data_IF_416704844528
#
_entry.id   IF_416704844528
#
_cell.length_a   1.000
_cell.length_b   1.000
_cell.length_c   1.000
_cell.angle_alpha   90.00
_cell.angle_beta   90.00
_cell.angle_gamma   90.00
#
_symmetry.space_group_name_H-M   'P 1'
#
loop_
_entity.id
_entity.type
_entity.pdbx_description
1 polymer ?
#
# COMPACT_ATOMS: atom_id res chain seq x y z
N UNK A 1 -12.57 15.04 -5.76
CA UNK A 1 -11.56 14.03 -5.98
C UNK A 1 -11.48 13.26 -7.01
N UNK A 2 -10.62 13.34 -8.29
CA UNK A 2 -10.74 12.53 -9.48
C UNK A 2 -10.11 11.05 -9.16
N UNK A 3 -10.82 10.29 -9.42
CA UNK A 3 -10.19 8.68 -9.01
C UNK A 3 -8.63 8.71 -10.24
N UNK A 4 -7.72 8.40 -9.78
CA UNK A 4 -7.07 8.11 -11.11
C UNK A 4 -7.49 7.04 -12.03
N UNK A 5 -7.43 7.32 -13.51
CA UNK A 5 -8.00 6.93 -14.44
C UNK A 5 -6.49 6.07 -14.79
N UNK A 6 -6.08 5.00 -15.57
CA UNK A 6 -4.86 4.26 -15.65
C UNK A 6 -3.93 4.14 -14.68
N UNK A 7 -2.61 4.42 -15.06
CA UNK A 7 -1.72 4.26 -14.26
C UNK A 7 -0.22 5.63 -14.83
N UNK A 8 0.34 6.04 -13.24
CA UNK A 8 1.00 7.24 -13.10
C UNK A 8 2.42 7.18 -12.85
N UNK A 9 3.44 7.09 -13.25
CA UNK A 9 4.96 7.10 -13.13
C UNK A 9 5.48 8.87 -12.18
N UNK A 10 5.27 8.77 -11.15
CA UNK A 10 6.15 9.84 -10.72
C UNK A 10 7.61 9.81 -9.95
N UNK A 11 8.48 10.26 -10.00
CA UNK A 11 9.97 10.42 -9.93
C UNK A 11 9.72 11.17 -8.49
N UNK A 12 10.17 10.86 -7.87
CA UNK A 12 10.53 11.92 -6.21
C UNK A 12 11.91 11.76 -6.00
N UNK A 13 12.58 12.85 -5.99
CA UNK A 13 14.30 12.92 -5.62
C UNK A 13 14.47 13.87 -4.42
N UNK A 14 14.48 12.97 -3.39
CA UNK A 14 14.55 13.78 -1.73
C UNK A 14 17.09 13.46 -1.59
N UNK A 15 17.37 14.46 -1.39
CA UNK A 15 18.62 14.53 -1.35
C UNK A 15 19.14 13.16 -2.35
N UNK A 16 19.68 12.36 -1.87
CA UNK A 16 20.28 11.32 -2.58
C UNK A 16 19.64 10.31 -3.18
N UNK A 17 18.52 10.30 -2.10
CA UNK A 17 17.41 9.34 -2.63
C UNK A 17 16.60 9.48 -3.26
N UNK A 18 16.32 8.56 -4.82
CA UNK A 18 15.05 8.34 -5.94
C UNK A 18 14.37 7.58 -5.93
N UNK A 19 13.08 7.57 -5.29
CA UNK A 19 11.59 6.93 -5.42
C UNK A 19 11.13 7.22 -6.74
N UNK A 20 10.91 5.78 -7.69
CA UNK A 20 9.95 5.71 -8.55
C UNK A 20 8.74 5.55 -7.63
N UNK A 21 7.36 5.96 -8.02
CA UNK A 21 6.26 5.53 -7.46
C UNK A 21 5.29 5.56 -9.01
N UNK A 22 4.78 4.12 -8.63
CA UNK A 22 3.51 3.26 -9.76
C UNK A 22 2.22 3.81 -9.22
N UNK A 23 1.46 4.69 -9.16
CA UNK A 23 0.19 4.85 -9.01
C UNK A 23 -0.25 4.23 -9.85
N UNK A 24 -1.64 3.31 -9.15
CA UNK A 24 -2.54 2.50 -10.36
C UNK A 24 -3.90 2.42 -9.54
N UNK A 25 -4.67 2.89 -10.42
CA UNK A 25 -5.95 2.82 -9.77
C UNK A 25 -6.86 1.60 -9.90
N UNK A 26 -7.74 1.79 -8.60
CA UNK A 26 -8.42 0.61 -7.69
C UNK A 26 -9.42 0.27 -8.59
N UNK A 27 -9.70 0.54 -9.23
CA UNK A 27 -11.32 0.56 -9.99
C UNK A 27 -10.77 -0.98 -11.12
N UNK A 28 -11.84 -1.96 -11.00
CA UNK A 28 -12.23 -3.29 -11.33
C UNK A 28 -11.35 -3.38 -12.65
N UNK A 29 -11.47 -2.56 -13.50
CA UNK A 29 -11.14 -2.60 -14.98
C UNK A 29 -9.35 -2.53 -14.99
N UNK A 30 -8.93 -2.01 -14.01
CA UNK A 30 -7.10 -2.01 -14.20
C UNK A 30 -7.10 -2.81 -13.05
N UNK A 31 -7.33 -3.60 -12.07
CA UNK A 31 -6.78 -5.24 -11.21
C UNK A 31 -5.98 -5.65 -11.65
N UNK A 32 -6.59 -5.95 -13.22
CA UNK A 32 -5.76 -7.12 -14.16
C UNK A 32 -4.09 -6.79 -14.29
N UNK A 33 -3.92 -5.33 -14.04
CA UNK A 33 -2.53 -4.96 -14.52
C UNK A 33 -1.69 -4.93 -13.07
N UNK A 34 -2.14 -4.99 -11.67
CA UNK A 34 -1.61 -4.68 -10.92
C UNK A 34 -0.12 -5.65 -10.65
N UNK A 35 -0.51 -6.83 -11.31
CA UNK A 35 0.92 -7.78 -11.31
C UNK A 35 1.91 -7.42 -12.16
N UNK A 36 1.44 -6.68 -12.84
CA UNK A 36 2.37 -6.49 -14.20
C UNK A 36 3.44 -4.84 -13.40
N UNK A 37 3.04 -4.03 -12.89
CA UNK A 37 3.48 -3.08 -12.31
C UNK A 37 3.94 -3.34 -10.86
N UNK A 38 3.68 -4.19 -10.19
CA UNK A 38 4.34 -4.39 -8.86
C UNK A 38 5.18 -5.51 -9.11
N UNK A 39 5.44 -5.86 -10.24
CA UNK A 39 7.20 -7.25 -10.26
C UNK A 39 7.91 -6.30 -10.28
N UNK A 40 9.04 -6.61 -9.43
CA UNK A 40 10.38 -6.18 -9.54
C UNK A 40 10.62 -4.94 -8.41
N UNK A 41 9.49 -4.41 -8.00
CA UNK A 41 9.45 -3.41 -6.92
C UNK A 41 10.48 -3.10 -5.74
N UNK A 42 10.80 -2.82 -5.11
CA UNK A 42 11.16 -2.77 -3.73
C UNK A 42 10.19 -2.95 -2.54
N UNK A 43 8.96 -2.45 -2.67
CA UNK A 43 8.01 -2.52 -1.72
C UNK A 43 6.72 -2.14 -2.72
N UNK A 44 5.21 -2.75 -1.87
CA UNK A 44 4.18 -2.44 -2.20
C UNK A 44 3.59 -1.43 -1.25
N UNK A 45 3.04 -0.51 -1.57
CA UNK A 45 2.10 0.27 -0.80
C UNK A 45 0.39 -0.37 -1.11
N UNK A 46 -0.22 -0.40 -0.24
CA UNK A 46 -1.82 -1.09 -0.35
C UNK A 46 -2.45 0.02 0.28
N UNK A 47 -3.47 1.18 -0.22
CA UNK A 47 -4.06 2.15 0.15
C UNK A 47 -5.66 1.18 0.46
N UNK A 48 -6.00 1.34 1.73
CA UNK A 48 -7.23 1.35 2.34
C UNK A 48 -7.62 2.33 2.68
N UNK A 49 -9.34 2.23 2.78
CA UNK A 49 -9.70 3.55 3.27
C UNK A 49 -10.35 3.04 4.78
N UNK A 50 -9.95 3.37 5.69
CA UNK A 50 -9.93 2.92 6.79
C UNK A 50 -11.62 3.33 7.69
N UNK A 51 -12.74 4.32 6.73
CA UNK A 51 -13.69 4.88 7.49
C UNK A 51 -14.77 4.26 6.37
N UNK A 52 -14.14 3.37 5.24
CA UNK A 52 -14.99 2.58 4.39
C UNK A 52 -14.92 1.34 4.79
N UNK A 53 -16.16 0.80 5.68
CA UNK A 53 -16.01 -0.51 6.26
C UNK A 53 -16.54 -1.40 5.63
N UNK A 54 -17.55 -1.20 4.93
CA UNK A 54 -18.39 -1.95 3.91
C UNK A 54 -17.38 -2.56 2.75
N UNK A 55 -16.03 -1.61 2.31
CA UNK A 55 -15.31 -2.23 1.44
C UNK A 55 -14.13 -2.91 1.72
N UNK A 56 -14.09 -2.99 3.02
CA UNK A 56 -12.96 -3.61 3.42
C UNK A 56 -12.85 -4.96 3.46
N UNK A 57 -14.00 -5.71 3.52
CA UNK A 57 -13.80 -7.34 3.05
C UNK A 57 -13.65 -7.29 1.70
N UNK A 58 -14.20 -6.47 0.32
CA UNK A 58 -13.55 -6.56 -0.72
C UNK A 58 -12.19 -6.14 -0.66
N UNK A 59 -11.72 -5.19 -0.30
CA UNK A 59 -9.95 -4.86 -0.48
C UNK A 59 -9.35 -5.69 0.50
N UNK A 60 -9.52 -6.75 1.00
CA UNK A 60 -8.76 -7.62 1.69
C UNK A 60 -9.01 -8.71 0.56
N UNK A 61 -9.80 -9.22 -0.48
CA UNK A 61 -9.88 -10.22 -0.62
C UNK A 61 -8.81 -9.84 -2.37
N UNK A 62 -8.87 -8.54 -2.50
CA UNK A 62 -8.31 -7.99 -3.87
C UNK A 62 -6.92 -8.05 -3.36
N UNK A 63 -6.28 -7.97 -2.08
CA UNK A 63 -4.58 -7.83 -1.41
C UNK A 63 -4.82 -9.19 -1.57
N UNK A 64 -5.16 -9.97 -0.80
CA UNK A 64 -4.47 -11.64 -1.06
C UNK A 64 -4.72 -11.96 -2.44
N UNK A 65 -5.18 -11.93 -3.10
CA UNK A 65 -5.53 -12.22 -4.57
C UNK A 65 -4.01 -11.20 -5.38
N UNK A 66 -3.81 -10.53 -5.24
CA UNK A 66 -2.72 -10.00 -5.61
C UNK A 66 -1.49 -10.40 -4.85
N UNK A 67 -0.93 -10.70 -3.74
CA UNK A 67 -0.08 -11.80 -3.09
C UNK A 67 0.01 -13.01 -3.49
N UNK A 68 -0.71 -13.47 -3.81
CA UNK A 68 -0.85 -14.92 -4.27
C UNK A 68 -0.24 -15.00 -5.60
N UNK A 69 0.00 -14.04 -6.18
CA UNK A 69 0.85 -14.00 -7.73
C UNK A 69 2.18 -14.40 -7.44
N UNK A 70 2.76 -15.28 -7.91
CA UNK A 70 4.41 -15.75 -7.75
C UNK A 70 5.20 -14.92 -8.26
N UNK A 71 5.03 -14.28 -8.99
CA UNK A 71 5.99 -13.24 -9.53
C UNK A 71 5.92 -11.93 -8.57
N UNK A 72 5.38 -12.16 -7.62
CA UNK A 72 5.08 -10.67 -6.22
C UNK A 72 6.08 -11.51 -4.66
N UNK A 73 5.99 -12.75 -5.19
CA UNK A 73 6.51 -13.60 -3.85
C UNK A 73 7.59 -12.79 -3.36
N UNK A 74 7.62 -12.92 -2.15
CA UNK A 74 8.71 -11.91 -1.01
C UNK A 74 8.66 -10.33 -0.90
N UNK A 75 8.00 -9.67 -1.70
CA UNK A 75 7.82 -8.29 -2.17
C UNK A 75 7.36 -7.72 -0.48
N UNK A 76 8.19 -6.98 -0.07
CA UNK A 76 7.18 -6.13 1.38
C UNK A 76 6.14 -5.37 0.98
N UNK A 77 5.47 -5.56 1.97
CA UNK A 77 4.12 -4.79 1.33
C UNK A 77 3.58 -3.76 2.93
N UNK A 78 3.44 -2.54 2.66
CA UNK A 78 2.71 -1.70 3.68
C UNK A 78 1.29 -1.24 3.32
N UNK A 79 0.40 -2.10 4.05
CA UNK A 79 -1.03 -1.20 4.28
C UNK A 79 -1.32 0.05 4.92
N UNK A 80 -2.17 1.02 4.29
CA UNK A 80 -1.91 2.00 5.14
C UNK A 80 -3.16 2.37 5.36
N UNK A 81 -4.35 2.24 5.78
CA UNK A 81 -5.49 2.82 6.65
C UNK A 81 -5.71 3.97 6.87
N UNK A 82 -6.05 4.65 5.46
CA UNK A 82 -6.51 6.21 5.31
C UNK A 82 -7.17 6.61 5.89
N UNK A 83 -7.39 7.94 6.37
CA UNK A 83 -8.81 8.70 6.68
C UNK A 83 -8.33 8.62 8.06
N UNK A 84 -7.81 8.48 8.52
CA UNK A 84 -8.44 7.84 10.64
C UNK A 84 -8.77 9.27 10.70
N UNK A 85 -8.75 10.45 10.52
CA UNK A 85 -9.56 12.02 10.98
C UNK A 85 -10.98 11.62 11.13
N UNK A 86 -11.77 10.48 10.00
CA UNK A 86 -12.71 10.89 10.57
C UNK A 86 -13.28 9.35 11.23
N UNK A 87 -14.47 10.12 11.66
CA UNK A 87 -15.28 8.85 12.90
C UNK A 87 -15.41 7.99 11.95
N UNK A 88 -15.35 6.65 13.28
CA UNK A 88 -15.56 5.00 12.38
C UNK A 88 -15.08 4.81 11.69
N UNK A 89 -13.41 5.64 11.69
CA UNK A 89 -12.38 5.04 11.07
C UNK A 89 -11.86 3.86 11.58
N UNK A 90 -11.38 2.65 11.00
CA UNK A 90 -11.02 1.90 11.93
C UNK A 90 -9.21 1.87 12.27
N UNK A 91 -8.94 1.53 13.68
CA UNK A 91 -7.48 2.04 13.69
C UNK A 91 -6.62 0.56 13.19
N UNK A 92 -5.29 0.33 13.42
CA UNK A 92 -4.48 -0.38 13.06
C UNK A 92 -4.53 -2.03 13.36
N UNK A 93 -4.90 -2.09 15.04
CA UNK A 93 -5.20 -3.61 15.02
C UNK A 93 -6.78 -3.98 14.86
N UNK A 94 -7.74 -3.52 14.32
CA UNK A 94 -9.25 -3.84 13.72
C UNK A 94 -8.89 -3.87 12.17
N UNK A 95 -7.83 -2.82 11.46
CA UNK A 95 -7.20 -3.01 10.00
C UNK A 95 -6.42 -4.58 9.84
N UNK A 96 -5.52 -4.64 10.96
CA UNK A 96 -4.79 -5.81 10.60
C UNK A 96 -5.70 -7.29 10.84
N UNK A 97 -6.89 -7.57 12.16
CA UNK A 97 -7.54 -8.41 11.92
C UNK A 97 -8.64 -8.63 10.93
N UNK A 98 -9.32 -7.49 10.00
CA UNK A 98 -9.99 -7.31 9.25
C UNK A 98 -10.11 -7.95 7.74
N UNK A 99 -8.54 -7.20 7.94
CA UNK A 99 -8.02 -7.72 6.52
C UNK A 99 -6.84 -8.59 6.86
N UNK A 100 -7.10 -9.70 7.83
CA UNK A 100 -6.78 -10.73 7.91
C UNK A 100 -4.79 -10.84 7.48
N UNK A 101 -4.55 -9.94 7.39
CA UNK A 101 -2.95 -9.68 7.58
C UNK A 101 -2.03 -10.54 8.26
N UNK A 102 -2.18 -11.14 9.26
CA UNK A 102 -1.33 -11.87 9.90
C UNK A 102 -1.51 -13.56 9.49
N UNK A 103 -2.48 -13.83 8.06
CA UNK A 103 -2.46 -14.98 7.46
C UNK A 103 -1.00 -14.67 6.50
N UNK A 104 -0.55 -13.89 6.35
CA UNK A 104 0.62 -13.57 5.20
C UNK A 104 1.46 -13.89 5.83
N UNK A 105 2.46 -14.61 5.63
CA UNK A 105 3.35 -15.27 6.31
C UNK A 105 4.81 -15.71 5.25
N UNK A 106 4.52 -15.58 4.20
CA UNK A 106 5.56 -15.33 3.16
C UNK A 106 6.61 -13.56 2.62
N UNK A 107 6.61 -12.69 3.47
CA UNK A 107 7.01 -11.83 3.50
C UNK A 107 6.65 -10.58 4.25
N UNK A 108 7.51 -9.81 4.34
CA UNK A 108 7.23 -8.56 5.60
C UNK A 108 6.24 -7.89 5.31
N UNK A 109 5.43 -7.73 6.24
CA UNK A 109 3.64 -6.88 6.32
C UNK A 109 3.92 -5.89 7.49
N UNK A 110 3.62 -4.90 7.12
CA UNK A 110 3.40 -3.33 7.73
C UNK A 110 2.16 -2.98 7.47
N UNK A 111 1.86 -2.57 8.82
CA UNK A 111 0.33 -1.69 8.70
C UNK A 111 0.28 -0.79 9.81
N UNK A 112 0.06 1.15 9.19
CA UNK A 112 -0.13 2.00 10.02
C UNK A 112 -1.43 2.70 9.30
N UNK A 113 -1.79 3.13 10.04
CA UNK A 113 -3.09 4.54 10.42
C UNK A 113 -3.13 5.66 10.35
N UNK A 114 -3.50 6.42 8.80
CA UNK A 114 -2.88 7.45 8.95
C UNK A 114 -4.03 8.51 8.01
N UNK A 115 -3.43 10.59 8.26
CA UNK A 115 -4.50 10.42 7.57
C UNK A 115 -3.29 11.23 6.51
N UNK A 116 -3.64 11.47 4.66
CA UNK A 116 -3.36 12.06 4.07
C UNK A 116 -3.85 13.50 4.10
N UNK A 117 -4.81 13.85 4.65
CA UNK A 117 -5.78 15.19 4.78
C UNK A 117 -4.82 16.05 6.04
N UNK A 118 -4.49 15.59 6.86
CA UNK A 118 -4.14 16.22 7.89
C UNK A 118 -2.84 15.86 8.05
N UNK A 119 -2.11 15.27 7.38
CA UNK A 119 -0.35 14.82 7.38
C UNK A 119 -0.11 13.71 8.77
N UNK A 120 -0.97 13.51 9.25
CA UNK A 120 -0.82 12.71 9.98
C UNK A 120 -0.12 10.84 9.77
N UNK A 121 0.90 10.37 10.73
CA UNK A 121 1.54 9.57 10.46
C UNK A 121 2.22 9.14 8.93
N UNK A 122 2.91 10.55 8.01
CA UNK A 122 3.35 10.04 6.55
C UNK A 122 4.68 10.04 6.90
N UNK A 123 5.07 10.49 7.67
CA UNK A 123 6.85 10.40 8.32
C UNK A 123 7.00 9.06 8.38
N UNK A 124 6.40 8.71 9.35
CA UNK A 124 6.11 6.97 9.91
C UNK A 124 6.59 5.92 8.59
N UNK A 125 5.37 6.24 7.89
CA UNK A 125 5.13 6.46 6.28
C UNK A 125 6.53 6.03 5.49
N UNK A 126 7.10 7.35 5.26
CA UNK A 126 7.97 7.26 4.69
C UNK A 126 9.39 6.99 4.81
N UNK A 127 9.54 7.29 6.50
CA UNK A 127 10.92 6.15 6.89
C UNK A 127 10.96 4.59 6.63
N UNK A 128 9.37 4.12 6.81
CA UNK A 128 9.51 2.33 6.32
C UNK A 128 9.82 2.12 4.79
N UNK A 129 9.45 3.00 3.95
CA UNK A 129 9.86 3.66 2.54
C UNK A 129 11.43 3.37 2.29
N UNK A 130 12.27 3.82 3.33
CA UNK A 130 13.23 4.38 2.87
C UNK A 130 14.21 3.16 3.23
N UNK A 131 13.74 2.63 4.49
CA UNK A 131 14.59 1.87 4.79
C UNK A 131 14.34 0.29 3.82
N UNK A 132 13.79 0.04 3.00
CA UNK A 132 12.95 -0.79 2.30
C UNK A 132 13.75 -0.58 1.02
N UNK A 133 13.93 0.99 0.75
CA UNK A 133 15.21 1.03 -0.45
C UNK A 133 16.16 0.88 -0.76
N UNK A 134 16.55 0.02 -1.71
CA UNK A 134 17.79 -0.74 -1.96
C UNK A 134 18.82 0.50 -1.71
N UNK A 135 19.72 0.49 -0.91
CA UNK A 135 20.66 0.91 -1.01
C UNK A 135 21.59 0.50 -2.24
N UNK A 136 21.67 1.19 -3.30
CA UNK A 136 22.54 0.62 -4.49
C UNK A 136 24.11 0.76 -3.56
N UNK A 137 24.12 -0.68 -3.79
CA UNK A 137 25.82 -1.14 -3.45
C UNK A 137 26.61 -0.68 -4.32
N UNK A 138 27.04 0.05 -4.19
CA UNK A 138 28.39 0.07 -5.39
C UNK A 138 29.87 -0.57 -5.46
#
# INVERSE_FOLDING_TARGET
MIPTVGFNMRKITKGNVTIKLWDIGGQPRFRSMWERYCRGVSAIVYMVDAADQEKIEASKNELHNLLDKPQLQGIPVLVLGNKRDLAGALDEKELIEKMNLSAIQDREICCYSISCKEKDNIDITLQWLIQHSKSRRS
#
